data_IF_088997295966
#
_entry.id   IF_088997295966
#
_cell.length_a   1.000
_cell.length_b   1.000
_cell.length_c   1.000
_cell.angle_alpha   90.00
_cell.angle_beta   90.00
_cell.angle_gamma   90.00
#
_symmetry.space_group_name_H-M   'P 1'
#
loop_
_entity.id
_entity.type
_entity.pdbx_description
1 polymer ?
#
# COMPACT_ATOMS: atom_id res chain seq x y z
N UNK A 1 -9.57 -12.40 -19.88
CA UNK A 1 -8.86 -12.11 -18.89
C UNK A 1 -7.69 -11.28 -20.35
N UNK A 2 -7.46 -10.20 -20.03
CA UNK A 2 -6.76 -9.39 -20.91
C UNK A 2 -5.41 -9.24 -20.14
N UNK A 3 -4.30 -9.07 -21.08
CA UNK A 3 -2.35 -9.07 -20.69
C UNK A 3 -2.46 -7.61 -21.05
N UNK A 4 -1.70 -7.05 -19.90
CA UNK A 4 -1.67 -5.54 -19.83
C UNK A 4 -0.52 -5.31 -20.42
N UNK A 5 -0.66 -5.19 -21.83
CA UNK A 5 0.47 -4.98 -23.04
C UNK A 5 0.03 -3.90 -23.89
N UNK A 6 0.89 -3.35 -24.06
CA UNK A 6 1.12 -2.34 -25.39
C UNK A 6 -0.27 -1.92 -26.34
N UNK A 7 -0.96 -2.75 -26.52
CA UNK A 7 -2.04 -2.42 -27.26
C UNK A 7 -3.17 -1.80 -26.39
N UNK A 8 -3.56 -2.52 -25.38
CA UNK A 8 -4.26 -2.22 -24.25
C UNK A 8 -4.11 -0.68 -23.65
N UNK A 9 -2.76 -0.17 -23.19
CA UNK A 9 -1.77 1.05 -22.95
C UNK A 9 -2.08 1.90 -23.84
N UNK A 10 -2.46 1.69 -24.62
CA UNK A 10 -2.72 2.75 -26.55
C UNK A 10 -4.01 2.98 -26.16
N UNK A 11 -4.98 2.26 -26.07
CA UNK A 11 -6.49 2.21 -26.24
C UNK A 11 -7.15 2.99 -24.70
N UNK A 12 -6.39 2.39 -23.46
CA UNK A 12 -6.74 2.96 -22.07
C UNK A 12 -7.16 4.73 -22.51
N UNK A 13 -8.37 4.59 -21.35
CA UNK A 13 -8.59 6.63 -21.20
C UNK A 13 -7.33 6.99 -20.49
N UNK A 14 -7.33 8.29 -20.91
CA UNK A 14 -6.68 9.30 -20.11
C UNK A 14 -7.07 10.29 -19.96
N UNK A 15 -6.81 10.86 -18.82
CA UNK A 15 -7.94 12.01 -18.22
C UNK A 15 -6.72 13.11 -17.06
N UNK A 16 -7.27 14.03 -17.05
CA UNK A 16 -7.26 14.76 -15.83
C UNK A 16 -8.26 14.33 -14.64
N UNK A 17 -7.58 13.55 -13.46
CA UNK A 17 -8.97 13.69 -12.69
C UNK A 17 -9.20 15.00 -12.10
N UNK A 18 -10.48 14.99 -10.91
CA UNK A 18 -10.41 16.13 -9.72
C UNK A 18 -9.21 16.80 -9.11
N UNK A 19 -8.58 16.13 -8.85
CA UNK A 19 -6.88 16.07 -8.35
C UNK A 19 -6.05 17.00 -9.11
N UNK A 20 -6.51 16.81 -10.65
CA UNK A 20 -5.71 17.50 -11.26
C UNK A 20 -3.97 16.50 -11.35
N UNK A 21 -4.24 15.61 -11.52
CA UNK A 21 -3.23 14.16 -11.44
C UNK A 21 -3.77 13.84 -13.03
N UNK A 22 -2.71 13.48 -13.60
CA UNK A 22 -2.63 12.80 -14.92
C UNK A 22 -2.85 11.14 -15.07
N UNK A 23 -4.28 10.89 -15.18
CA UNK A 23 -4.51 9.73 -14.41
C UNK A 23 -4.95 8.60 -15.91
N UNK A 24 -4.42 7.35 -15.75
CA UNK A 24 -4.12 6.55 -16.19
C UNK A 24 -5.31 5.28 -15.85
N UNK A 25 -6.60 5.25 -16.98
CA UNK A 25 -7.39 4.30 -16.55
C UNK A 25 -7.39 3.08 -16.73
N UNK A 26 -7.67 1.71 -16.56
CA UNK A 26 -7.23 0.43 -16.62
C UNK A 26 -8.38 -0.17 -15.75
N UNK A 27 -9.45 0.11 -15.43
CA UNK A 27 -10.59 -0.30 -14.84
C UNK A 27 -11.54 -1.25 -15.87
N UNK A 28 -12.27 -1.83 -15.08
CA UNK A 28 -12.45 -3.54 -15.80
C UNK A 28 -12.14 -4.08 -16.65
N UNK A 29 -10.80 -4.43 -16.73
CA UNK A 29 -10.02 -4.82 -18.08
C UNK A 29 -9.72 -6.26 -17.19
N UNK A 30 -10.07 -6.90 -16.48
CA UNK A 30 -9.64 -8.18 -16.18
C UNK A 30 -8.08 -8.64 -16.10
N UNK A 31 -7.03 -7.66 -15.83
CA UNK A 31 -5.55 -8.00 -15.56
C UNK A 31 -5.68 -8.71 -14.67
N UNK A 32 -5.03 -9.46 -14.85
CA UNK A 32 -4.61 -10.54 -14.16
C UNK A 32 -2.94 -10.17 -13.20
N UNK A 33 -1.92 -9.61 -13.99
CA UNK A 33 -1.03 -9.38 -13.59
C UNK A 33 -0.79 -7.73 -14.18
N UNK A 34 0.17 -7.37 -13.72
CA UNK A 34 1.16 -5.86 -14.11
C UNK A 34 2.47 -6.45 -14.66
N UNK A 35 2.29 -5.73 -15.58
CA UNK A 35 3.67 -5.74 -16.59
C UNK A 35 3.11 -4.92 -17.71
N UNK A 36 4.50 -4.41 -18.33
CA UNK A 36 4.89 -3.42 -19.35
C UNK A 36 4.73 -1.95 -19.61
N UNK A 37 4.64 -1.43 -17.88
CA UNK A 37 3.90 -0.39 -17.50
C UNK A 37 5.64 1.05 -17.74
N UNK A 38 6.69 0.10 -17.95
CA UNK A 38 7.92 0.73 -18.48
C UNK A 38 7.82 1.39 -19.66
N UNK A 39 6.67 1.41 -20.52
CA UNK A 39 6.13 2.13 -21.36
C UNK A 39 5.82 3.37 -21.53
N UNK A 40 5.06 3.84 -19.91
CA UNK A 40 4.43 4.85 -19.83
C UNK A 40 5.06 5.89 -19.52
N UNK A 41 6.47 5.70 -18.97
CA UNK A 41 7.52 6.90 -19.24
C UNK A 41 7.10 7.83 -18.12
N UNK A 42 6.78 7.00 -17.05
CA UNK A 42 6.94 7.78 -15.48
C UNK A 42 6.21 9.19 -15.89
N UNK A 43 4.96 9.32 -16.67
CA UNK A 43 4.21 10.39 -17.39
C UNK A 43 3.22 10.47 -16.53
N UNK A 44 2.61 9.24 -15.23
CA UNK A 44 1.39 9.64 -14.68
C UNK A 44 1.36 9.75 -13.39
N UNK A 45 0.47 10.38 -12.63
CA UNK A 45 0.15 11.25 -11.36
C UNK A 45 -0.63 10.14 -10.59
N UNK A 46 -1.31 9.45 -11.23
CA UNK A 46 -2.32 8.64 -10.61
C UNK A 46 -2.88 7.48 -12.13
N UNK A 47 -2.97 6.02 -11.52
CA UNK A 47 -3.14 4.77 -12.10
C UNK A 47 -4.49 4.08 -11.30
N UNK A 48 -5.42 4.03 -12.06
CA UNK A 48 -6.87 2.87 -11.94
C UNK A 48 -6.61 1.99 -12.11
N UNK A 49 -6.91 1.08 -10.91
CA UNK A 49 -6.66 -0.65 -11.85
C UNK A 49 -7.66 -1.31 -11.16
N UNK A 50 -8.58 -0.67 -10.41
CA UNK A 50 -9.88 -0.90 -9.87
C UNK A 50 -10.61 -1.84 -10.83
N UNK A 51 -11.20 -2.89 -10.11
CA UNK A 51 -12.10 -3.92 -10.80
C UNK A 51 -11.43 -5.02 -11.34
N UNK A 52 -10.43 -5.40 -11.44
CA UNK A 52 -9.29 -6.44 -12.00
C UNK A 52 -9.25 -7.57 -11.35
N UNK A 53 -8.28 -8.23 -11.90
CA UNK A 53 -8.08 -9.72 -11.15
C UNK A 53 -6.36 -9.75 -10.74
N UNK A 54 -6.23 -8.45 -10.57
CA UNK A 54 -4.26 -8.60 -9.55
C UNK A 54 -4.60 -9.58 -8.44
N UNK A 55 -3.14 -10.20 -8.40
CA UNK A 55 -3.32 -11.38 -7.22
C UNK A 55 -2.02 -10.98 -6.19
N UNK A 56 -1.07 -9.72 -6.77
CA UNK A 56 0.03 -9.07 -6.07
C UNK A 56 -0.17 -7.73 -6.88
N UNK A 57 0.43 -7.38 -5.54
CA UNK A 57 0.81 -5.57 -5.92
C UNK A 57 2.18 -5.96 -6.15
N UNK A 58 2.77 -6.12 -7.56
CA UNK A 58 4.06 -6.27 -8.16
C UNK A 58 4.86 -5.50 -9.50
N UNK A 59 6.03 -5.83 -10.05
CA UNK A 59 6.45 -5.42 -11.38
C UNK A 59 5.84 -4.05 -11.98
N UNK A 60 6.17 -2.59 -10.98
CA UNK A 60 5.84 -1.40 -11.25
C UNK A 60 7.48 -1.14 -11.70
N UNK A 61 7.64 -0.80 -12.87
CA UNK A 61 8.96 0.08 -13.34
C UNK A 61 9.14 0.74 -11.99
N UNK A 62 10.57 1.64 -11.60
CA UNK A 62 10.75 2.93 -11.16
C UNK A 62 9.76 4.26 -11.48
N UNK A 63 8.35 4.39 -10.67
CA UNK A 63 7.63 5.29 -11.05
C UNK A 63 7.66 6.29 -10.17
N UNK A 64 8.01 7.80 -10.24
CA UNK A 64 8.46 8.41 -9.68
C UNK A 64 7.86 9.90 -9.58
N UNK A 65 6.63 9.91 -10.59
CA UNK A 65 5.52 10.70 -11.16
C UNK A 65 4.14 10.07 -9.85
N UNK A 66 4.04 9.21 -10.08
CA UNK A 66 3.10 8.59 -9.08
C UNK A 66 3.04 8.22 -7.73
N UNK A 67 1.63 9.16 -7.84
CA UNK A 67 1.59 9.50 -5.96
C UNK A 67 0.15 8.75 -5.96
N UNK A 68 -0.82 9.05 -6.82
CA UNK A 68 -2.27 7.80 -6.38
C UNK A 68 -2.51 6.37 -7.25
N UNK A 69 -2.28 5.42 -6.28
CA UNK A 69 -2.73 3.91 -7.10
C UNK A 69 -3.90 3.51 -6.36
N UNK A 70 -5.12 3.28 -7.47
CA UNK A 70 -6.24 3.01 -6.88
C UNK A 70 -6.23 1.57 -7.27
N UNK A 71 -6.52 0.43 -6.98
CA UNK A 71 -6.43 -1.18 -6.65
C UNK A 71 -7.42 -2.13 -6.37
N UNK A 72 -8.59 -1.59 -5.36
CA UNK A 72 -9.61 -1.76 -5.17
C UNK A 72 -10.31 -2.76 -5.82
N UNK A 73 -10.69 -3.96 -5.60
CA UNK A 73 -11.78 -5.02 -6.07
C UNK A 73 -11.09 -5.79 -7.07
N UNK A 74 -9.69 -6.24 -6.48
CA UNK A 74 -8.71 -7.33 -6.99
C UNK A 74 -8.41 -8.01 -6.14
N UNK A 75 -8.18 -9.04 -6.49
CA UNK A 75 -7.76 -10.39 -5.52
C UNK A 75 -5.92 -10.63 -4.87
N UNK A 76 -5.55 -9.05 -4.71
CA UNK A 76 -4.40 -9.18 -4.33
C UNK A 76 -3.92 -9.40 -2.59
N UNK A 77 -3.47 -10.53 -2.70
CA UNK A 77 -3.08 -11.39 -0.95
C UNK A 77 -1.17 -11.18 -0.87
N UNK A 78 -0.61 -10.42 -1.62
CA UNK A 78 0.72 -10.10 -1.80
C UNK A 78 1.42 -9.06 -2.25
N UNK A 79 2.30 -8.44 -1.49
CA UNK A 79 2.80 -7.10 -2.39
C UNK A 79 4.36 -7.31 -2.07
N UNK A 80 4.98 -7.09 -3.38
CA UNK A 80 6.51 -6.99 -3.36
C UNK A 80 7.25 -5.84 -2.45
N UNK A 81 8.21 -7.08 -2.07
CA UNK A 81 9.08 -6.23 -1.20
C UNK A 81 9.81 -5.35 -1.29
N UNK A 82 10.12 -4.53 -2.95
CA UNK A 82 10.90 -4.04 -3.52
C UNK A 82 9.78 -2.23 -3.70
N UNK A 83 8.51 -2.75 -3.28
CA UNK A 83 7.50 -2.08 -3.91
C UNK A 83 7.49 -0.55 -3.19
N UNK A 84 8.61 0.13 -2.24
CA UNK A 84 8.88 1.48 -2.17
C UNK A 84 10.01 1.72 -2.90
N UNK A 85 10.45 1.21 -3.11
CA UNK A 85 11.38 1.40 -4.73
C UNK A 85 11.10 1.52 -5.70
N UNK A 86 10.04 1.19 -6.29
CA UNK A 86 9.61 1.42 -7.49
C UNK A 86 8.47 2.38 -7.16
N UNK A 87 8.00 2.69 -6.12
CA UNK A 87 6.67 3.67 -6.25
C UNK A 87 7.00 4.41 -5.12
N UNK A 88 8.45 5.45 -4.97
CA UNK A 88 8.93 5.85 -4.16
C UNK A 88 8.00 7.21 -3.39
N UNK A 89 7.14 7.74 -5.00
CA UNK A 89 6.61 9.03 -4.11
C UNK A 89 5.17 8.84 -4.27
N UNK A 90 4.57 7.66 -3.66
CA UNK A 90 3.07 6.72 -3.56
C UNK A 90 2.62 7.80 -2.26
N UNK A 91 1.52 8.50 -2.53
CA UNK A 91 0.89 8.99 -1.20
C UNK A 91 -0.80 8.80 -1.03
N UNK A 92 -1.37 7.73 -1.92
CA UNK A 92 -2.53 7.17 -1.77
C UNK A 92 -2.88 5.83 -2.69
N UNK A 93 -3.03 4.98 -1.56
CA UNK A 93 -3.04 3.73 -1.95
C UNK A 93 -4.46 2.91 -1.41
N UNK A 94 -5.41 2.76 -2.59
CA UNK A 94 -6.67 2.07 -2.29
C UNK A 94 -6.50 0.59 -2.96
N UNK A 95 -6.30 -0.02 -1.30
CA UNK A 95 -6.64 -2.03 -1.70
C UNK A 95 -7.91 -1.86 -1.09
N UNK A 96 -8.42 -1.41 -1.28
CA UNK A 96 -9.93 -1.68 -0.25
C UNK A 96 -10.59 -3.14 -1.04
N UNK A 97 -11.28 -4.63 -0.33
CA UNK A 97 -11.95 -5.39 -1.33
C UNK A 97 -10.97 -6.05 -2.33
N UNK A 98 -9.77 -6.76 -1.04
CA UNK A 98 -9.05 -7.25 -1.91
C UNK A 98 -9.01 -8.57 -0.93
N UNK A 99 -7.61 -9.50 -1.32
CA UNK A 99 -7.12 -10.75 -0.27
C UNK A 99 -6.33 -10.83 0.63
N UNK A 100 -6.16 -9.32 0.75
CA UNK A 100 -4.71 -9.52 2.73
C UNK A 100 -5.43 -9.88 3.49
N UNK A 101 -4.80 -11.03 4.24
CA UNK A 101 -5.23 -11.79 5.34
C UNK A 101 -4.68 -11.56 6.46
N UNK A 102 -2.83 -11.74 5.84
CA UNK A 102 -1.89 -11.54 7.34
C UNK A 102 -1.53 -10.27 7.79
N UNK A 103 -1.05 -9.79 8.78
CA UNK A 103 -0.75 -8.43 8.83
C UNK A 103 0.31 -8.06 8.35
N UNK A 104 1.50 -8.88 8.48
CA UNK A 104 2.55 -9.35 8.32
C UNK A 104 2.85 -9.05 6.94
N UNK A 105 1.56 -9.36 6.02
CA UNK A 105 1.72 -8.96 4.19
C UNK A 105 1.75 -7.32 4.21
N UNK A 106 1.54 -6.63 5.68
CA UNK A 106 1.27 -5.03 5.53
C UNK A 106 2.76 -4.47 5.44
N UNK A 107 3.33 -5.58 5.94
CA UNK A 107 4.78 -4.78 6.89
C UNK A 107 5.69 -3.75 5.48
N UNK A 108 5.88 -4.16 4.29
CA UNK A 108 5.95 -3.61 3.28
C UNK A 108 6.06 -2.60 3.12
N UNK A 109 4.12 -1.89 3.45
CA UNK A 109 3.56 -0.34 3.20
C UNK A 109 4.43 0.37 4.37
N UNK A 110 5.04 0.09 5.09
CA UNK A 110 5.85 0.72 6.13
C UNK A 110 7.25 1.64 5.63
N UNK A 111 7.51 0.91 4.26
CA UNK A 111 9.19 1.31 3.85
C UNK A 111 7.80 2.30 2.56
N UNK A 112 6.95 2.57 2.41
CA UNK A 112 6.76 4.21 1.55
C UNK A 112 6.55 5.17 2.43
N UNK A 113 7.98 6.22 2.41
CA UNK A 113 8.22 7.30 3.38
C UNK A 113 6.91 8.36 3.15
N UNK A 114 6.41 7.87 1.77
CA UNK A 114 5.10 9.60 1.62
C UNK A 114 3.79 9.05 1.78
N UNK A 115 3.41 7.27 2.16
CA UNK A 115 2.40 7.02 2.01
C UNK A 115 1.41 7.65 3.56
N UNK A 116 -0.04 8.48 3.00
CA UNK A 116 -0.72 9.55 3.68
C UNK A 116 -2.17 8.75 3.58
N UNK A 117 -2.24 8.03 2.70
CA UNK A 117 -3.70 7.60 2.57
C UNK A 117 -3.75 6.04 2.43
N UNK A 118 -3.95 5.31 3.26
CA UNK A 118 -4.51 3.89 2.69
C UNK A 118 -6.28 3.37 3.61
N UNK A 119 -6.38 2.25 2.39
CA UNK A 119 -7.47 2.03 2.40
C UNK A 119 -7.29 0.08 2.12
N UNK A 120 -8.04 -0.56 3.04
CA UNK A 120 -8.13 -1.79 3.09
C UNK A 120 -9.52 -2.40 3.45
N UNK A 121 -9.95 -1.74 4.04
CA UNK A 121 -11.35 -2.02 4.24
C UNK A 121 -12.08 -3.17 2.99
N UNK A 122 -12.50 -4.62 3.53
CA UNK A 122 -13.34 -5.16 2.78
C UNK A 122 -11.97 -6.45 2.31
N UNK A 123 -11.02 -6.35 3.33
CA UNK A 123 -9.61 -7.17 3.37
C UNK A 123 -10.06 -8.10 4.64
N UNK A 124 -9.86 -9.48 4.92
CA UNK A 124 -10.10 -10.45 5.89
C UNK A 124 -8.85 -9.96 6.98
N UNK A 125 -7.95 -8.87 6.37
CA UNK A 125 -7.13 -8.33 7.46
C UNK A 125 -7.24 -7.61 8.42
N UNK A 126 -8.39 -6.84 8.01
CA UNK A 126 -8.92 -6.14 8.92
C UNK A 126 -9.88 -6.39 10.06
N UNK A 127 -10.32 -7.62 10.15
CA UNK A 127 -11.01 -8.65 11.23
C UNK A 127 -9.80 -8.89 11.91
N UNK A 128 -8.48 -8.72 11.93
CA UNK A 128 -7.51 -9.28 13.23
C UNK A 128 -7.38 -8.44 14.12
N UNK A 129 -7.02 -9.00 15.47
CA UNK A 129 -7.09 -8.12 16.34
C UNK A 129 -5.83 -7.42 16.80
N UNK A 130 -6.37 -6.02 17.04
CA UNK A 130 -5.37 -4.66 16.89
C UNK A 130 -4.98 -4.07 15.62
N UNK A 131 -5.72 -4.74 14.23
CA UNK A 131 -5.38 -4.21 13.03
C UNK A 131 -5.04 -3.20 13.06
N UNK A 132 -6.23 -2.01 13.58
CA UNK A 132 -5.61 -0.60 13.16
C UNK A 132 -4.51 -0.37 14.02
N UNK A 133 -4.03 -0.54 15.03
CA UNK A 133 -3.04 -0.37 16.23
C UNK A 133 -2.14 -0.76 15.40
N UNK A 134 -1.42 -2.23 14.65
CA UNK A 134 -0.43 -2.65 14.02
C UNK A 134 -0.51 -2.03 12.72
N UNK A 135 -1.43 -1.60 11.77
CA UNK A 135 -1.06 -0.56 10.49
C UNK A 135 -0.48 0.89 10.86
N UNK A 136 -1.20 1.16 11.84
CA UNK A 136 -0.50 3.11 12.47
C UNK A 136 0.99 3.08 12.78
N UNK A 137 1.36 2.05 13.72
CA UNK A 137 2.21 1.34 14.39
C UNK A 137 3.71 1.25 12.97
N UNK A 138 2.86 0.19 12.38
CA UNK A 138 4.14 -0.52 11.02
C UNK A 138 4.09 0.80 10.27
N UNK A 139 3.05 1.61 9.67
CA UNK A 139 2.96 3.01 8.43
C UNK A 139 2.97 4.74 8.89
N UNK A 140 4.10 5.12 9.86
CA UNK A 140 4.15 5.68 10.57
C UNK A 140 3.54 7.51 9.53
N UNK A 141 3.67 7.10 8.67
CA UNK A 141 3.49 8.05 7.43
C UNK A 141 1.80 8.35 7.09
N UNK A 142 1.41 7.37 7.81
CA UNK A 142 -0.67 6.92 7.21
C UNK A 142 -1.30 7.89 8.33
N UNK A 143 -1.81 8.97 7.79
CA UNK A 143 -2.56 9.83 8.50
C UNK A 143 -4.18 9.57 8.49
N UNK A 144 -4.60 8.94 7.00
CA UNK A 144 -6.35 8.28 7.02
C UNK A 144 -6.02 7.04 7.20
N UNK A 145 -6.47 6.29 7.52
CA UNK A 145 -6.79 4.51 7.54
C UNK A 145 -8.06 4.37 7.29
N UNK A 146 -9.01 3.62 6.29
CA UNK A 146 -9.93 3.59 6.14
C UNK A 146 -11.02 4.44 6.13
N UNK A 147 -10.34 5.47 5.66
CA UNK A 147 -11.64 7.02 5.98
C UNK A 147 -11.80 7.38 7.19
N UNK A 148 -10.86 6.69 8.40
CA UNK A 148 -11.04 7.23 9.34
C UNK A 148 -9.50 8.11 9.35
N UNK A 149 -9.34 9.25 10.40
CA UNK A 149 -7.98 10.07 10.73
C UNK A 149 -7.50 9.03 11.51
N UNK A 150 -6.41 9.03 11.61
CA UNK A 150 -5.35 8.65 12.62
C UNK A 150 -5.02 9.87 13.24
N UNK A 151 -5.54 9.90 14.34
CA UNK A 151 -5.42 10.95 15.94
C UNK A 151 -3.89 10.54 16.55
N UNK A 152 -2.96 11.34 16.93
CA UNK A 152 -1.99 11.16 17.73
C UNK A 152 -2.17 10.04 18.79
N UNK A 153 -3.60 10.39 19.48
CA UNK A 153 -4.01 9.27 20.91
C UNK A 153 -3.59 7.75 20.37
N UNK A 154 -4.24 7.58 19.56
CA UNK A 154 -3.97 6.59 19.08
C UNK A 154 -2.45 6.06 18.15
N UNK A 155 -2.08 6.88 18.07
CA UNK A 155 -0.60 7.06 17.55
C UNK A 155 0.44 6.58 18.56
N UNK A 156 0.21 7.11 19.87
CA UNK A 156 0.97 6.93 21.20
C UNK A 156 0.35 5.36 21.88
N UNK A 157 -0.77 5.31 21.48
CA UNK A 157 -1.25 4.15 22.12
C UNK A 157 -0.50 2.49 21.55
N UNK A 158 -0.38 2.84 19.99
CA UNK A 158 0.30 2.09 19.22
C UNK A 158 1.56 1.20 19.13
N UNK A 159 2.13 2.91 19.52
CA UNK A 159 3.74 2.56 20.24
C UNK A 159 3.86 2.11 21.27
N UNK A 160 3.22 2.29 22.14
CA UNK A 160 3.01 1.65 23.88
C UNK A 160 3.38 0.49 23.60
N UNK A 161 1.64 0.02 22.74
CA UNK A 161 1.71 -1.50 22.43
C UNK A 161 2.96 -1.94 21.94
N UNK A 162 3.50 -1.33 20.96
CA UNK A 162 4.60 -2.57 20.49
C UNK A 162 5.76 -2.17 20.70
N UNK A 163 5.61 -1.92 22.01
CA UNK A 163 7.04 -1.24 22.79
C UNK A 163 7.74 -2.10 23.30
N UNK A 164 9.13 -2.25 23.65
CA UNK A 164 9.70 -3.08 23.98
C UNK A 164 9.50 -4.58 23.80
N UNK A 165 9.93 -5.72 24.40
CA UNK A 165 10.23 -7.07 24.48
C UNK A 165 9.05 -7.65 24.08
N UNK A 166 8.05 -7.53 24.90
CA UNK A 166 6.76 -8.27 24.95
C UNK A 166 5.86 -7.27 23.80
N UNK A 167 6.13 -6.40 23.56
CA UNK A 167 5.28 -5.25 22.13
C UNK A 167 6.16 -5.87 20.55
N UNK A 168 7.19 -6.51 21.02
CA UNK A 168 7.85 -7.23 19.58
C UNK A 168 7.18 -8.62 19.62
N UNK A 169 7.43 -9.19 20.75
CA UNK A 169 7.02 -10.49 20.69
C UNK A 169 5.09 -10.59 20.53
N UNK A 170 4.50 -9.55 20.90
CA UNK A 170 2.79 -9.35 20.22
C UNK A 170 3.33 -8.96 18.76
N UNK A 171 4.05 -8.43 18.00
CA UNK A 171 4.17 -7.96 16.99
C UNK A 171 4.32 -9.24 16.33
N UNK A 172 5.02 -10.26 16.66
CA UNK A 172 5.53 -11.48 15.86
C UNK A 172 4.58 -12.20 15.79
N UNK A 173 3.85 -12.27 17.29
CA UNK A 173 2.50 -13.41 17.01
C UNK A 173 1.61 -13.03 15.93
N UNK A 174 1.07 -11.48 15.74
CA UNK A 174 0.48 -11.19 15.02
C UNK A 174 0.50 -11.40 13.49
N UNK A 175 1.83 -10.67 12.91
CA UNK A 175 2.48 -10.93 12.01
C UNK A 175 2.84 -12.32 11.45
N UNK A 176 3.47 -12.99 12.03
CA UNK A 176 3.72 -14.34 11.62
C UNK A 176 5.12 -14.27 11.55
N UNK A 177 6.03 -12.92 11.70
CA UNK A 177 7.17 -13.18 10.89
C UNK A 177 8.08 -12.51 12.15
N UNK A 178 9.48 -13.04 11.96
CA UNK A 178 10.51 -13.21 13.19
C UNK A 178 10.76 -11.79 13.38
N UNK A 179 11.24 -11.26 14.81
CA UNK A 179 11.57 -10.10 15.47
C UNK A 179 12.50 -9.35 14.46
N UNK A 180 13.69 -10.35 14.14
CA UNK A 180 14.71 -9.51 13.78
C UNK A 180 14.08 -8.62 11.93
N UNK A 181 13.10 -8.93 11.41
CA UNK A 181 12.90 -8.66 10.27
C UNK A 181 11.31 -7.48 10.64
N UNK A 182 10.89 -7.26 11.83
CA UNK A 182 10.58 -6.12 12.16
C UNK A 182 11.33 -5.28 12.82
N UNK A 183 12.28 -5.39 13.25
CA UNK A 183 13.15 -4.07 13.61
C UNK A 183 13.29 -3.35 12.29
N UNK A 184 13.68 -3.80 11.53
CA UNK A 184 14.56 -3.31 10.37
C UNK A 184 13.76 -2.15 9.74
N UNK A 185 12.23 -2.54 9.68
CA UNK A 185 11.24 -1.37 9.07
C UNK A 185 10.88 -0.15 9.95
N UNK A 186 10.66 -0.84 11.41
CA UNK A 186 10.82 0.53 12.42
C UNK A 186 11.71 1.21 12.55
N UNK A 187 13.18 0.94 12.01
CA UNK A 187 14.37 1.74 12.23
C UNK A 187 14.17 3.37 11.59
N UNK A 188 13.50 3.98 11.35
CA UNK A 188 13.69 5.74 10.87
C UNK A 188 12.93 6.29 11.71
N UNK A 189 12.24 6.26 12.73
CA UNK A 189 11.42 7.07 13.96
C UNK A 189 12.06 7.58 15.20
N UNK A 190 13.69 8.04 14.15
CA UNK A 190 14.15 8.96 15.04
C UNK A 190 13.27 10.49 15.24
N UNK A 191 12.91 10.20 16.67
CA UNK A 191 12.55 11.75 16.72
C UNK A 191 13.47 12.97 16.38
N UNK A 192 13.30 14.15 16.06
CA UNK A 192 14.38 15.06 15.77
C UNK A 192 14.08 15.55 17.88
N UNK A 193 15.31 15.16 18.14
CA UNK A 193 15.37 16.38 19.69
C UNK A 193 15.46 17.90 19.43
N UNK A 194 14.66 18.41 20.08
CA UNK A 194 15.28 19.85 20.30
C UNK A 194 15.68 20.79 19.52
#
# INVERSE_FOLDING_TARGET
MVALNYELLQVAETRFNPLKERELVLRDYNIPQIENLAVLNDQYDALDLTNNRLTALANFPRMTSLATLLASGNQIAALAPDLAEQLPNLHTLNLAANRMTHLGDLDVLGQLDKLEVLLLAGNAVTRHPHYRSYVIHRCPRVRILDWEKVRDAERNAASTLFSGDEGLALAYRLSGKKPSVLRSATGKASIPGD
#
